data_IF_486964389836
#
_entry.id   IF_486964389836
#
_cell.length_a   1.000
_cell.length_b   1.000
_cell.length_c   1.000
_cell.angle_alpha   90.00
_cell.angle_beta   90.00
_cell.angle_gamma   90.00
#
_symmetry.space_group_name_H-M   'P 1'
#
loop_
_entity.id
_entity.type
_entity.pdbx_description
1 polymer ?
#
# COMPACT_ATOMS: atom_id res chain seq x y z
N UNK A 1 2.55 -3.73 12.88
CA UNK A 1 1.37 -4.72 13.71
C UNK A 1 0.49 -5.20 12.81
N UNK A 2 -0.48 -4.95 12.75
CA UNK A 2 -1.66 -5.86 11.60
C UNK A 2 -0.71 -7.02 10.79
N UNK A 3 0.27 -6.78 10.32
CA UNK A 3 1.25 -7.68 8.95
C UNK A 3 1.20 -8.41 10.35
N UNK A 4 2.19 -8.62 11.19
CA UNK A 4 2.56 -8.98 12.44
C UNK A 4 1.57 -10.15 12.81
N UNK A 5 0.16 -9.71 13.44
CA UNK A 5 -1.04 -10.08 14.11
C UNK A 5 -1.30 -11.33 13.46
N UNK A 6 -1.38 -10.79 11.84
CA UNK A 6 -1.93 -11.47 10.57
C UNK A 6 -0.92 -13.09 10.53
N UNK A 7 -0.07 -12.58 10.73
CA UNK A 7 1.63 -14.00 10.57
C UNK A 7 1.20 -14.63 11.81
N UNK A 8 0.96 -14.18 13.03
CA UNK A 8 0.68 -14.51 14.15
C UNK A 8 -0.17 -15.83 13.91
N UNK A 9 -1.33 -15.27 13.68
CA UNK A 9 -2.48 -16.54 12.93
C UNK A 9 -2.57 -17.10 11.96
N UNK A 10 -1.52 -17.41 11.36
CA UNK A 10 -1.33 -18.35 9.91
C UNK A 10 -2.31 -17.40 8.79
N UNK A 11 -1.86 -16.20 8.53
CA UNK A 11 -2.96 -15.38 8.09
C UNK A 11 -2.27 -14.36 6.60
N UNK A 12 -1.96 -14.80 5.25
CA UNK A 12 -1.21 -13.79 4.73
C UNK A 12 -1.74 -12.48 4.39
N UNK A 13 -0.86 -11.40 4.97
CA UNK A 13 -1.26 -10.34 4.55
C UNK A 13 0.14 -9.96 4.01
N UNK A 14 -0.11 -8.85 2.78
CA UNK A 14 1.24 -8.35 2.42
C UNK A 14 1.36 -7.20 2.16
N UNK A 15 2.41 -6.00 2.43
CA UNK A 15 2.48 -4.68 1.84
C UNK A 15 1.71 -4.72 0.94
N UNK A 16 1.52 -2.92 0.22
CA UNK A 16 0.66 -3.01 -1.30
C UNK A 16 2.08 -2.28 -1.82
N UNK A 17 1.74 -3.02 -3.32
CA UNK A 17 2.40 -2.76 -4.50
C UNK A 17 2.92 -1.51 -4.33
N UNK A 18 4.83 -1.59 -4.50
CA UNK A 18 4.97 0.14 -4.44
C UNK A 18 4.80 0.56 -6.08
N UNK A 19 4.46 1.88 -5.73
CA UNK A 19 3.79 2.90 -7.43
C UNK A 19 5.22 2.65 -8.27
N UNK A 20 4.70 2.78 -9.81
CA UNK A 20 5.91 2.58 -10.81
C UNK A 20 6.43 3.51 -9.95
N UNK A 21 6.12 5.24 -10.23
CA UNK A 21 6.85 6.38 -10.02
C UNK A 21 8.14 6.10 -9.41
N UNK A 22 7.03 5.23 -8.01
CA UNK A 22 8.71 4.86 -7.21
C UNK A 22 9.73 4.12 -7.25
N UNK A 23 9.36 3.57 -8.55
CA UNK A 23 10.78 2.30 -8.87
C UNK A 23 11.84 3.09 -9.06
N UNK A 24 12.64 2.56 -8.85
CA UNK A 24 14.25 3.00 -8.81
C UNK A 24 14.78 3.58 -10.33
N UNK A 25 14.28 2.30 -11.34
CA UNK A 25 14.13 2.56 -13.01
C UNK A 25 12.92 3.57 -13.61
N UNK A 26 12.78 4.18 -12.97
CA UNK A 26 11.54 5.26 -13.87
C UNK A 26 11.78 6.54 -12.62
N UNK A 27 13.16 6.73 -11.94
CA UNK A 27 13.55 7.95 -11.14
C UNK A 27 14.01 8.70 -11.96
N UNK A 28 14.33 8.79 -13.41
CA UNK A 28 14.80 10.19 -14.07
C UNK A 28 13.41 10.33 -14.86
N UNK A 29 12.42 9.14 -14.91
CA UNK A 29 10.71 9.52 -15.92
C UNK A 29 10.11 11.11 -15.47
N UNK A 30 9.93 11.14 -16.30
CA UNK A 30 8.71 12.17 -16.26
C UNK A 30 7.37 11.60 -15.26
N UNK A 31 6.72 12.71 -14.68
CA UNK A 31 5.45 12.34 -13.68
C UNK A 31 4.25 13.28 -13.87
N UNK A 32 3.18 12.83 -14.58
CA UNK A 32 2.37 13.89 -14.84
C UNK A 32 0.80 14.07 -13.69
N UNK A 33 1.50 15.20 -13.54
CA UNK A 33 -0.08 15.43 -12.55
C UNK A 33 -1.49 16.50 -12.77
N UNK A 34 -1.92 16.86 -11.81
CA UNK A 34 -3.13 17.98 -12.37
C UNK A 34 -2.14 18.95 -13.36
N UNK A 35 -1.04 19.38 -12.41
CA UNK A 35 0.05 20.44 -12.52
C UNK A 35 0.95 20.48 -13.47
N UNK A 36 0.91 19.60 -14.39
CA UNK A 36 2.06 19.25 -15.33
C UNK A 36 2.84 18.29 -14.90
N UNK A 37 4.14 18.43 -15.12
CA UNK A 37 5.27 17.13 -14.73
C UNK A 37 5.73 17.72 -12.89
N UNK A 38 5.20 16.77 -12.27
CA UNK A 38 5.55 16.67 -10.66
C UNK A 38 6.72 16.02 -10.28
N UNK A 39 7.53 15.60 -11.00
CA UNK A 39 8.59 15.10 -10.97
C UNK A 39 9.96 15.72 -10.50
N UNK A 40 10.26 15.49 -8.94
CA UNK A 40 11.19 16.46 -8.06
C UNK A 40 12.22 15.76 -8.97
N UNK A 41 13.42 16.99 -8.71
CA UNK A 41 14.73 17.04 -9.19
C UNK A 41 15.30 16.39 -8.39
N UNK A 42 15.43 15.91 -6.95
CA UNK A 42 16.04 14.81 -6.25
C UNK A 42 15.64 13.53 -5.92
N UNK A 43 16.16 13.18 -5.36
CA UNK A 43 15.96 11.52 -4.81
C UNK A 43 14.02 11.53 -4.38
N UNK A 44 13.56 12.81 -3.90
CA UNK A 44 12.26 12.89 -3.76
C UNK A 44 11.82 12.06 -5.25
N UNK A 45 10.27 11.71 -5.27
CA UNK A 45 9.33 10.83 -6.25
C UNK A 45 8.79 11.75 -6.91
N UNK A 46 7.91 12.82 -6.13
CA UNK A 46 6.80 13.81 -6.64
C UNK A 46 7.28 15.60 -5.72
N UNK A 47 7.23 16.42 -6.73
CA UNK A 47 7.29 17.78 -5.87
C UNK A 47 6.77 17.85 -4.78
N UNK A 48 7.00 19.09 -4.12
CA UNK A 48 6.05 19.03 -2.45
C UNK A 48 5.30 19.69 -2.47
N UNK A 49 4.67 20.13 -3.93
CA UNK A 49 3.74 20.77 -4.31
C UNK A 49 2.66 19.82 -4.68
N UNK A 50 2.73 18.81 -5.02
CA UNK A 50 2.20 17.67 -5.75
C UNK A 50 1.65 16.56 -4.47
N UNK A 51 0.23 16.41 -4.62
CA UNK A 51 -0.30 15.13 -3.31
C UNK A 51 -0.41 13.73 -4.40
N UNK A 52 0.93 13.32 -3.30
CA UNK A 52 1.23 11.64 -3.98
C UNK A 52 0.45 10.87 -3.17
N UNK A 53 -1.37 10.30 -4.05
CA UNK A 53 -1.83 9.35 -3.44
C UNK A 53 -1.40 8.03 -2.93
N UNK A 54 -0.37 7.24 -4.22
CA UNK A 54 -0.43 6.11 -4.66
C UNK A 54 1.19 6.23 -3.49
N UNK A 55 1.84 6.99 -2.96
CA UNK A 55 2.84 7.03 -2.54
C UNK A 55 2.11 6.26 -0.74
N UNK A 56 1.53 7.51 -0.44
CA UNK A 56 0.08 7.80 1.12
C UNK A 56 -0.20 6.34 0.99
N UNK A 57 -1.10 5.76 0.02
CA UNK A 57 -1.29 4.24 0.05
C UNK A 57 -0.45 3.21 0.41
N UNK A 58 0.81 3.77 -0.43
CA UNK A 58 2.03 2.55 -0.38
C UNK A 58 2.41 2.59 1.08
N UNK A 59 2.50 3.92 1.85
CA UNK A 59 3.00 3.74 2.93
C UNK A 59 2.25 3.40 3.82
N UNK A 60 1.03 3.40 3.97
CA UNK A 60 0.03 3.22 5.26
C UNK A 60 -1.14 2.25 4.51
N UNK A 61 -0.98 1.25 3.66
CA UNK A 61 -1.82 0.47 3.17
C UNK A 61 -1.49 -0.99 3.40
N UNK A 62 -2.27 -1.86 3.47
CA UNK A 62 -1.88 -3.16 2.85
C UNK A 62 -2.52 -4.16 2.44
N UNK A 63 -2.26 -5.18 2.13
CA UNK A 63 -3.27 -6.23 1.41
C UNK A 63 -3.58 -7.37 2.19
N UNK A 64 -5.02 -7.73 1.72
CA UNK A 64 -5.44 -8.70 2.85
C UNK A 64 -5.95 -10.21 1.48
N UNK A 65 -6.00 -10.92 2.31
CA UNK A 65 -5.97 -12.45 1.02
C UNK A 65 -7.50 -12.13 0.32
N UNK A 66 -8.00 -12.59 -0.38
CA UNK A 66 -9.14 -12.11 -1.53
C UNK A 66 -9.43 -13.15 -2.95
N UNK A 67 -8.72 -14.29 -1.77
CA UNK A 67 -9.03 -15.49 -2.85
C UNK A 67 -10.66 -16.09 -2.84
N UNK A 68 -11.42 -16.21 -4.30
CA UNK A 68 -12.36 -16.72 -4.65
C UNK A 68 -12.94 -18.10 -4.06
N UNK A 69 -11.88 -18.73 -3.16
CA UNK A 69 -12.48 -19.66 -2.50
C UNK A 69 -12.61 -19.44 -1.12
N UNK A 70 -12.09 -18.17 -0.97
CA UNK A 70 -12.60 -17.77 0.75
C UNK A 70 -13.98 -17.78 1.23
N UNK A 71 -14.19 -18.71 2.36
CA UNK A 71 -15.51 -18.98 3.09
C UNK A 71 -16.26 -17.59 3.97
N UNK A 72 -17.18 -17.47 3.93
CA UNK A 72 -17.31 -16.53 5.03
C UNK A 72 -16.84 -16.55 6.09
N UNK A 73 -16.78 -17.30 6.72
CA UNK A 73 -15.77 -17.81 8.48
C UNK A 73 -14.51 -17.20 8.02
N UNK A 74 -13.52 -17.60 6.79
CA UNK A 74 -12.47 -17.64 6.83
C UNK A 74 -12.55 -15.87 6.74
N UNK A 75 -13.20 -15.57 6.43
CA UNK A 75 -13.12 -13.57 6.03
C UNK A 75 -13.69 -13.19 7.25
N UNK A 76 -14.66 -13.69 7.92
CA UNK A 76 -14.57 -13.26 9.27
C UNK A 76 -13.72 -13.38 10.30
N UNK A 77 -13.01 -14.26 10.32
CA UNK A 77 -11.34 -14.20 10.86
C UNK A 77 -11.02 -13.23 10.91
N UNK A 78 -10.22 -13.10 9.23
CA UNK A 78 -9.39 -11.84 9.47
C UNK A 78 -10.27 -10.83 9.87
N UNK A 79 -11.28 -9.97 9.21
CA UNK A 79 -12.03 -8.64 9.82
C UNK A 79 -11.85 -9.00 11.31
N UNK A 80 -12.06 -10.26 12.48
CA UNK A 80 -11.81 -9.86 13.54
C UNK A 80 -10.52 -9.84 14.34
N UNK A 81 -9.50 -10.70 13.48
CA UNK A 81 -8.32 -10.36 13.81
C UNK A 81 -7.90 -8.72 13.72
N UNK A 82 -8.09 -8.22 12.50
CA UNK A 82 -7.68 -6.57 11.98
C UNK A 82 -8.63 -6.30 13.36
N UNK A 83 -9.76 -5.85 13.23
CA UNK A 83 -10.78 -4.91 14.62
C UNK A 83 -10.11 -5.10 16.01
N UNK A 84 -9.29 -6.29 16.07
CA UNK A 84 -8.95 -6.55 17.75
C UNK A 84 -7.45 -5.36 17.44
N UNK A 85 -6.80 -4.92 16.62
CA UNK A 85 -5.41 -4.54 16.55
C UNK A 85 -5.89 -3.18 17.02
N UNK A 86 -6.98 -2.41 17.13
CA UNK A 86 -7.59 -1.45 17.12
C UNK A 86 -8.46 -0.89 18.50
N UNK A 87 -8.19 -1.95 19.57
CA UNK A 87 -8.67 -2.14 20.66
C UNK A 87 -7.84 -1.98 21.52
#
# INVERSE_FOLDING_TARGET
EILETLVKYNVEGRPIWKPMHMQPIYRLNGFVTKKGNGRARTNAYISSEAIDVGMDIFERGLCLPSDIKMTEEQQDKVIDLIKNCFK
#
